data_IF_710893236188
#
_entry.id   IF_710893236188
#
_cell.length_a   1.000
_cell.length_b   1.000
_cell.length_c   1.000
_cell.angle_alpha   90.00
_cell.angle_beta   90.00
_cell.angle_gamma   90.00
#
_symmetry.space_group_name_H-M   'P 1'
#
loop_
_entity.id
_entity.type
_entity.pdbx_description
1 polymer ?
#
# COMPACT_ATOMS: atom_id res chain seq x y z
N UNK A 1 10.16 0.16 -6.06
CA UNK A 1 8.57 -0.41 -6.10
C UNK A 1 8.21 -1.88 -6.50
N UNK A 2 9.62 -3.06 -6.70
CA UNK A 2 8.44 -4.37 -7.02
C UNK A 2 8.96 -4.58 -4.96
N UNK A 3 9.33 -4.21 -4.23
CA UNK A 3 9.01 -4.72 -2.83
C UNK A 3 7.57 -4.31 -2.72
N UNK A 4 7.26 -3.72 -3.23
CA UNK A 4 5.39 -2.45 -2.75
C UNK A 4 4.18 -3.91 -3.53
N UNK A 5 5.11 -4.46 -4.52
CA UNK A 5 4.10 -5.22 -5.76
C UNK A 5 4.00 -6.23 -5.33
N UNK A 6 5.12 -7.08 -5.54
CA UNK A 6 5.47 -8.58 -4.79
C UNK A 6 7.25 -8.55 -4.54
N UNK A 7 6.98 -8.88 -3.26
CA UNK A 7 8.73 -9.15 -2.51
C UNK A 7 9.42 -9.84 -3.30
N UNK A 8 9.07 -10.76 -4.16
CA UNK A 8 9.59 -11.86 -4.65
C UNK A 8 10.32 -11.27 -6.51
N UNK A 9 9.66 -10.56 -6.68
CA UNK A 9 10.35 -9.68 -7.56
C UNK A 9 11.75 -8.31 -7.71
N UNK A 10 12.03 -8.55 -6.08
CA UNK A 10 12.91 -7.52 -5.94
C UNK A 10 14.09 -8.50 -5.99
N UNK A 11 14.77 -9.43 -6.31
CA UNK A 11 15.65 -10.32 -6.80
C UNK A 11 15.80 -10.26 -8.34
N UNK A 12 15.22 -9.31 -9.13
CA UNK A 12 15.63 -8.85 -10.43
C UNK A 12 16.07 -7.51 -10.57
N UNK A 13 16.49 -7.02 -9.55
CA UNK A 13 17.42 -5.75 -9.00
C UNK A 13 18.78 -6.43 -9.20
N UNK A 14 19.32 -5.72 -10.25
CA UNK A 14 20.63 -6.18 -10.34
C UNK A 14 21.66 -5.25 -9.82
N UNK A 15 21.67 -4.17 -9.23
CA UNK A 15 22.38 -3.39 -8.75
C UNK A 15 22.14 -2.11 -7.95
N UNK A 16 22.52 -1.73 -6.56
CA UNK A 16 22.18 -1.23 -5.70
C UNK A 16 21.91 0.14 -5.89
N UNK A 17 20.08 0.42 -6.28
CA UNK A 17 18.98 1.28 -6.81
C UNK A 17 18.17 2.02 -5.23
N UNK A 18 18.28 3.53 -6.15
CA UNK A 18 17.61 4.41 -5.10
C UNK A 18 16.30 5.09 -5.89
N UNK A 19 15.27 5.59 -5.45
CA UNK A 19 14.15 5.46 -5.90
C UNK A 19 12.91 6.26 -5.40
N UNK A 20 12.41 7.62 -5.59
CA UNK A 20 11.60 8.46 -5.18
C UNK A 20 10.20 8.52 -6.23
N UNK A 21 8.94 8.70 -5.50
CA UNK A 21 7.95 9.37 -6.16
C UNK A 21 6.97 9.53 -5.52
N UNK A 22 6.17 11.12 -5.72
CA UNK A 22 5.41 11.89 -5.17
C UNK A 22 4.33 12.06 -6.40
N UNK A 23 3.08 11.82 -6.04
CA UNK A 23 1.90 11.56 -6.26
C UNK A 23 0.59 12.40 -5.50
N UNK A 24 -0.37 13.23 -6.56
CA UNK A 24 -1.14 14.08 -5.26
C UNK A 24 -2.45 13.41 -6.85
N UNK A 25 -3.27 13.48 -5.69
CA UNK A 25 -4.62 12.90 -5.95
C UNK A 25 -5.90 13.64 -5.76
N UNK A 26 -7.05 13.54 -6.11
CA UNK A 26 -7.97 14.40 -5.51
C UNK A 26 -7.79 16.01 -5.56
N UNK A 27 -7.19 17.19 -6.36
CA UNK A 27 -7.03 18.39 -6.52
C UNK A 27 -5.69 18.57 -5.05
N UNK A 28 -4.61 17.64 -5.15
CA UNK A 28 -4.23 17.95 -4.18
C UNK A 28 -4.85 17.33 -2.64
N UNK A 29 -5.64 17.20 -2.63
CA UNK A 29 -6.52 16.78 -0.92
C UNK A 29 -5.82 15.63 -0.65
N UNK A 30 -5.22 14.74 -1.41
CA UNK A 30 -4.30 13.23 -0.99
C UNK A 30 -2.98 13.47 -1.58
N UNK A 31 -1.92 13.29 -0.78
CA UNK A 31 -0.75 13.22 -1.18
C UNK A 31 0.03 11.57 -1.23
N UNK A 32 0.63 11.13 -1.85
CA UNK A 32 1.43 9.89 -1.56
C UNK A 32 2.81 10.14 -1.88
N UNK A 33 3.24 9.69 -1.10
CA UNK A 33 5.19 9.78 -1.38
C UNK A 33 5.77 8.44 -0.92
N UNK A 34 6.63 8.49 -1.93
CA UNK A 34 7.26 7.08 -1.99
C UNK A 34 8.94 7.38 -1.82
N UNK A 35 9.50 6.50 -1.12
CA UNK A 35 11.18 6.40 -0.99
C UNK A 35 11.47 5.54 -0.69
N UNK A 36 12.61 4.77 -1.91
CA UNK A 36 12.75 3.18 -1.42
C UNK A 36 14.50 3.10 -1.87
N UNK A 37 15.23 2.22 -1.05
CA UNK A 37 16.26 1.80 -1.29
C UNK A 37 16.41 -0.38 -1.96
N UNK A 38 16.60 -0.29 -2.90
CA UNK A 38 17.32 -1.79 -2.86
C UNK A 38 18.60 -2.27 -3.21
N UNK A 39 19.50 -3.01 -2.37
CA UNK A 39 20.91 -3.57 -2.51
C UNK A 39 20.72 -5.05 -2.78
N UNK A 40 20.80 -5.86 -4.18
CA UNK A 40 21.63 -7.00 -4.41
C UNK A 40 22.70 -6.88 -2.52
N UNK A 41 22.33 -8.54 -2.34
CA UNK A 41 23.27 -9.25 -1.60
C UNK A 41 24.33 -9.91 -2.03
N UNK A 42 23.56 -10.67 -3.22
CA UNK A 42 24.40 -11.47 -3.51
C UNK A 42 23.44 -12.15 -4.80
N UNK A 43 24.55 -12.97 -5.99
CA UNK A 43 23.87 -13.22 -7.14
C UNK A 43 22.29 -13.90 -7.11
N UNK A 44 21.87 -13.98 -5.67
CA UNK A 44 20.16 -14.51 -5.55
C UNK A 44 19.84 -14.58 -4.13
N UNK A 45 19.83 -13.05 -3.45
CA UNK A 45 19.39 -12.40 -2.59
C UNK A 45 19.95 -10.74 -2.97
N UNK A 46 18.39 -10.31 -2.61
CA UNK A 46 18.32 -8.68 -2.20
C UNK A 46 17.71 -8.52 -1.45
N UNK A 47 17.88 -7.38 -0.51
CA UNK A 47 17.30 -6.57 0.23
C UNK A 47 16.89 -5.11 0.24
N UNK A 48 15.81 -4.69 0.27
CA UNK A 48 14.66 -3.55 0.12
C UNK A 48 14.75 -2.87 1.90
N UNK A 49 14.87 -1.75 1.57
CA UNK A 49 14.01 -0.41 2.76
C UNK A 49 13.19 0.65 1.99
N UNK A 50 11.88 0.96 2.38
CA UNK A 50 11.00 1.66 1.82
C UNK A 50 10.21 2.00 2.76
N UNK A 51 9.89 3.54 2.43
CA UNK A 51 8.96 4.55 3.19
C UNK A 51 7.79 4.76 2.37
N UNK A 52 6.40 4.14 2.78
CA UNK A 52 5.76 4.78 2.51
C UNK A 52 4.56 6.11 2.80
N UNK A 53 4.28 7.22 2.22
CA UNK A 53 3.52 8.01 3.24
C UNK A 53 2.20 8.15 2.11
N UNK A 54 1.35 8.51 2.97
CA UNK A 54 -0.22 8.56 2.39
C UNK A 54 -0.89 10.06 3.19
N UNK A 55 -1.03 11.10 3.00
CA UNK A 55 -1.29 12.14 3.88
C UNK A 55 -2.58 12.90 3.06
N UNK A 56 -3.34 13.11 4.22
CA UNK A 56 -4.37 14.27 3.85
C UNK A 56 -4.73 15.32 4.61
N UNK A 57 -4.36 16.56 3.76
CA UNK A 57 -4.33 17.93 4.38
C UNK A 57 -5.55 18.22 4.92
N UNK A 58 -5.27 19.44 5.66
CA UNK A 58 -6.65 20.64 5.52
C UNK A 58 -7.86 19.80 5.58
N UNK A 59 -8.21 18.62 6.57
CA UNK A 59 -9.44 18.36 6.78
C UNK A 59 -10.17 18.69 7.48
N UNK A 60 -11.64 19.41 6.75
CA UNK A 60 -12.73 20.42 7.83
C UNK A 60 -13.04 19.65 8.99
N UNK A 61 -12.73 20.51 10.37
CA UNK A 61 -13.72 19.91 11.41
C UNK A 61 -14.73 20.73 11.74
N UNK A 62 -16.22 20.30 11.40
CA UNK A 62 -17.42 20.97 11.94
C UNK A 62 -17.66 20.51 13.35
N UNK A 63 -17.26 19.65 13.70
CA UNK A 63 -18.12 18.64 14.77
C UNK A 63 -18.30 20.00 16.16
N UNK A 64 -17.19 21.01 16.50
CA UNK A 64 -17.13 21.80 17.24
C UNK A 64 -18.31 23.30 16.73
N UNK A 65 -18.99 23.16 15.41
CA UNK A 65 -19.28 24.69 14.88
C UNK A 65 -20.78 24.25 14.90
N UNK A 66 -21.41 23.09 15.82
CA UNK A 66 -23.02 22.90 15.58
C UNK A 66 -23.24 23.66 17.06
N UNK A 67 -23.85 24.66 16.90
CA UNK A 67 -24.76 25.64 18.39
C UNK A 67 -25.85 24.65 18.60
N UNK A 68 -26.19 24.37 19.66
CA UNK A 68 -27.28 22.98 20.06
C UNK A 68 -27.62 24.19 21.16
N UNK A 69 -29.33 24.22 21.47
CA UNK A 69 -30.04 24.70 22.14
C UNK A 69 -29.63 23.23 23.92
N UNK A 70 -30.73 23.54 25.03
CA UNK A 70 -30.56 23.17 26.18
C UNK A 70 -31.12 22.35 26.18
N UNK A 71 -32.18 21.70 24.74
CA UNK A 71 -32.76 20.26 24.29
C UNK A 71 -32.05 19.46 23.36
N UNK A 72 -30.51 19.95 23.30
CA UNK A 72 -29.52 19.87 22.32
C UNK A 72 -30.06 19.82 20.39
N UNK A 73 -31.17 20.82 20.40
CA UNK A 73 -31.90 20.81 19.00
C UNK A 73 -30.74 21.83 17.96
N UNK A 74 -30.54 21.36 17.01
CA UNK A 74 -29.45 22.23 16.42
C UNK A 74 -30.19 23.66 16.20
N UNK A 75 -29.50 24.92 15.97
CA UNK A 75 -29.91 26.20 16.37
C UNK A 75 -29.57 26.81 15.48
N UNK A 76 -28.46 26.36 14.73
CA UNK A 76 -27.46 27.29 13.66
C UNK A 76 -25.87 26.65 13.89
N UNK A 77 -24.71 27.13 12.60
CA UNK A 77 -23.59 26.36 12.54
C UNK A 77 -22.76 27.75 12.50
N UNK A 78 -21.58 27.91 13.64
CA UNK A 78 -20.70 28.91 13.91
C UNK A 78 -19.52 28.74 13.03
N UNK A 79 -19.51 29.02 11.86
CA UNK A 79 -18.89 28.71 10.95
C UNK A 79 -17.06 29.36 11.69
N UNK A 80 -16.81 30.02 12.79
CA UNK A 80 -15.62 30.63 13.21
C UNK A 80 -15.19 29.28 14.25
N UNK A 81 -16.05 28.42 14.51
CA UNK A 81 -15.64 26.91 15.68
C UNK A 81 -15.25 26.08 14.00
N UNK A 82 -15.40 26.32 12.84
CA UNK A 82 -14.85 25.19 11.94
C UNK A 82 -13.04 25.43 12.24
N UNK A 83 -12.68 24.09 12.61
CA UNK A 83 -11.27 24.14 12.64
C UNK A 83 -10.39 23.35 11.28
N UNK A 84 -9.12 22.46 11.20
CA UNK A 84 -8.64 21.67 10.58
C UNK A 84 -8.08 21.04 11.12
N UNK A 85 -8.14 19.48 10.74
CA UNK A 85 -7.10 18.59 10.79
C UNK A 85 -6.12 17.86 9.76
N UNK A 86 -5.13 16.98 10.26
CA UNK A 86 -5.03 16.31 8.85
C UNK A 86 -4.80 15.05 9.48
N UNK A 87 -4.39 14.04 8.56
CA UNK A 87 -4.21 12.62 8.23
C UNK A 87 -3.37 11.79 7.91
N UNK A 88 -2.31 11.54 8.67
CA UNK A 88 -0.96 10.50 7.81
C UNK A 88 -0.79 9.55 8.01
N UNK A 89 -1.00 8.03 7.35
CA UNK A 89 -0.63 6.98 7.45
C UNK A 89 1.38 7.35 6.96
N UNK A 90 2.18 6.43 7.51
CA UNK A 90 3.37 6.09 7.32
C UNK A 90 3.50 4.49 7.33
N UNK A 91 4.08 3.47 6.39
CA UNK A 91 4.21 2.24 6.37
C UNK A 91 5.94 2.29 6.02
N UNK A 92 6.59 2.04 7.08
CA UNK A 92 7.97 1.46 6.35
C UNK A 92 7.89 0.21 6.42
N UNK A 93 8.69 -0.60 4.96
CA UNK A 93 8.56 -1.96 4.70
C UNK A 93 10.38 -2.44 4.84
N UNK A 94 10.70 -3.31 5.97
CA UNK A 94 11.65 -4.32 5.39
C UNK A 94 11.44 -5.21 4.48
N UNK A 95 12.11 -5.52 3.69
CA UNK A 95 11.88 -6.69 2.45
C UNK A 95 13.35 -7.22 1.91
N UNK A 96 12.80 -8.73 2.00
CA UNK A 96 14.07 -9.42 1.13
C UNK A 96 13.41 -10.61 0.42
N UNK A 97 14.34 -10.41 -1.18
CA UNK A 97 14.06 -11.66 -1.82
C UNK A 97 15.20 -12.61 -1.93
N UNK A 98 14.58 -13.52 -1.75
CA UNK A 98 15.51 -14.88 -2.26
C UNK A 98 15.15 -15.83 -3.79
N UNK A 99 15.97 -15.65 -4.66
CA UNK A 99 16.03 -16.74 -5.87
C UNK A 99 17.07 -18.13 -5.65
N UNK A 100 15.95 -18.99 -5.42
CA UNK A 100 16.19 -20.05 -5.33
C UNK A 100 16.75 -21.19 -6.60
N UNK A 101 16.46 -21.07 -8.25
CA UNK A 101 17.15 -21.09 -8.61
C UNK A 101 16.31 -20.31 -9.93
N UNK A 102 17.29 -20.59 -11.22
CA UNK A 102 16.62 -19.61 -12.52
C UNK A 102 15.17 -19.78 -12.91
N UNK A 103 14.54 -20.51 -11.97
CA UNK A 103 12.84 -19.97 -12.40
C UNK A 103 12.51 -19.90 -11.26
N UNK A 104 12.25 -19.78 -10.18
CA UNK A 104 11.68 -19.82 -8.73
C UNK A 104 12.23 -18.82 -8.24
N UNK A 105 11.46 -17.83 -7.51
CA UNK A 105 11.85 -16.68 -6.50
C UNK A 105 11.01 -16.44 -5.39
N UNK A 106 11.50 -16.05 -4.28
CA UNK A 106 10.38 -15.55 -3.16
C UNK A 106 10.59 -14.28 -2.92
N UNK A 107 9.53 -13.86 -2.07
CA UNK A 107 9.98 -12.35 -0.89
C UNK A 107 9.01 -12.11 -0.15
N UNK A 108 9.77 -11.69 1.02
CA UNK A 108 8.71 -11.29 2.27
C UNK A 108 9.21 -9.66 2.70
N UNK A 109 7.99 -9.24 3.11
CA UNK A 109 8.18 -7.87 3.35
C UNK A 109 7.65 -8.13 5.01
N UNK A 110 8.25 -7.22 5.78
CA UNK A 110 7.84 -6.53 7.51
C UNK A 110 7.46 -5.12 6.91
N UNK A 111 6.32 -5.45 7.97
CA UNK A 111 5.60 -3.49 7.70
C UNK A 111 5.13 -2.75 9.54
N UNK A 112 5.63 -1.83 9.14
CA UNK A 112 6.12 -1.17 10.28
C UNK A 112 5.12 -0.17 9.96
N UNK A 113 2.96 0.26 10.22
CA UNK A 113 2.56 1.31 9.85
C UNK A 113 2.62 2.24 11.69
N UNK A 114 2.31 3.04 11.41
CA UNK A 114 2.54 4.33 11.41
C UNK A 114 1.25 5.25 11.48
N UNK A 115 -0.25 5.36 11.80
CA UNK A 115 -1.04 6.51 11.43
C UNK A 115 -1.89 7.39 12.51
N UNK A 116 -1.69 8.18 11.53
CA UNK A 116 -2.41 9.87 12.55
C UNK A 116 -3.66 10.35 12.42
N UNK A 117 -4.51 10.51 12.95
CA UNK A 117 -6.21 11.19 12.39
C UNK A 117 -6.28 11.88 13.64
N UNK A 118 -6.42 13.51 13.32
CA UNK A 118 -6.61 14.72 14.24
C UNK A 118 -5.43 14.18 15.56
N UNK A 119 -5.79 14.12 16.72
CA UNK A 119 -5.95 13.84 18.35
C UNK A 119 -4.81 12.41 18.09
N UNK A 120 -5.58 11.93 17.42
CA UNK A 120 -4.96 10.40 17.99
C UNK A 120 -4.31 9.85 16.81
N UNK A 121 -3.79 8.30 17.48
CA UNK A 121 -2.33 7.60 16.85
C UNK A 121 -2.58 5.99 16.39
N UNK A 122 -1.96 5.57 15.91
CA UNK A 122 -2.20 4.02 16.07
C UNK A 122 -0.68 3.95 15.31
N UNK A 123 -0.43 1.88 15.80
CA UNK A 123 0.46 1.56 15.45
C UNK A 123 0.13 -0.24 14.98
N UNK A 124 1.09 -0.72 14.05
CA UNK A 124 0.20 -1.58 13.20
C UNK A 124 1.81 -2.80 13.06
N UNK A 125 2.01 -3.92 12.29
CA UNK A 125 2.36 -4.47 11.93
C UNK A 125 2.04 -5.88 11.04
N UNK A 126 2.76 -5.80 10.06
CA UNK A 126 1.83 -6.24 8.61
C UNK A 126 3.01 -7.15 8.21
N UNK A 127 2.65 -8.28 7.72
CA UNK A 127 3.61 -9.35 6.79
C UNK A 127 2.88 -9.40 5.59
N UNK A 128 3.64 -9.42 4.73
CA UNK A 128 3.60 -9.64 3.19
C UNK A 128 4.46 -10.96 2.36
N UNK A 129 4.35 -11.44 1.70
CA UNK A 129 4.82 -12.56 1.07
C UNK A 129 4.53 -12.70 -0.52
N UNK A 130 5.89 -13.21 -1.03
CA UNK A 130 5.19 -13.16 -2.92
C UNK A 130 5.96 -14.26 -3.15
N UNK A 131 6.20 -15.03 -4.49
CA UNK A 131 6.21 -15.69 -5.32
C UNK A 131 6.72 -14.88 -6.72
N UNK A 132 7.51 -15.81 -7.43
CA UNK A 132 7.37 -15.44 -9.25
C UNK A 132 8.03 -16.91 -9.25
N UNK A 133 7.66 -17.57 -10.63
CA UNK A 133 8.11 -18.62 -11.51
C UNK A 133 8.01 -18.17 -12.32
N UNK A 134 9.05 -18.46 -13.18
CA UNK A 134 9.58 -18.22 -14.73
C UNK A 134 9.07 -19.80 -15.00
N UNK A 135 8.09 -19.79 -15.76
CA UNK A 135 7.48 -21.44 -16.85
C UNK A 135 8.37 -21.75 -17.47
N UNK A 136 8.99 -20.34 -18.31
CA UNK A 136 9.72 -20.62 -19.28
C UNK A 136 10.61 -19.07 -19.53
N UNK A 137 11.36 -19.05 -20.34
CA UNK A 137 12.25 -17.77 -20.81
C UNK A 137 11.13 -16.39 -21.16
N UNK A 138 9.93 -16.82 -21.74
CA UNK A 138 8.83 -15.55 -22.50
C UNK A 138 7.84 -15.40 -21.22
N UNK A 139 7.53 -16.50 -20.40
CA UNK A 139 6.44 -16.90 -19.72
C UNK A 139 6.76 -16.60 -17.92
N UNK A 140 5.97 -15.48 -17.41
CA UNK A 140 6.49 -15.53 -15.90
C UNK A 140 4.86 -15.29 -15.04
N UNK A 141 4.99 -16.21 -13.89
CA UNK A 141 3.34 -16.26 -13.11
C UNK A 141 4.12 -15.54 -12.33
N UNK A 142 3.15 -14.80 -11.33
CA UNK A 142 3.48 -14.39 -10.02
C UNK A 142 2.19 -14.29 -9.05
N UNK A 143 2.75 -14.49 -7.57
CA UNK A 143 1.77 -14.51 -6.77
C UNK A 143 2.19 -13.56 -5.36
N UNK A 144 1.32 -13.08 -4.78
CA UNK A 144 1.53 -12.13 -3.22
C UNK A 144 0.11 -12.30 -2.90
N UNK A 145 0.19 -12.61 -0.93
CA UNK A 145 -0.25 -12.52 -0.36
C UNK A 145 0.23 -11.53 0.43
N UNK A 146 -1.06 -10.40 1.10
CA UNK A 146 -0.30 -9.09 1.75
C UNK A 146 -1.74 -9.29 3.07
N UNK A 147 -0.61 -8.69 4.21
CA UNK A 147 -1.64 -8.99 5.42
C UNK A 147 -1.71 -10.40 5.70
N UNK A 148 -0.63 -11.30 5.65
CA UNK A 148 -1.18 -12.68 5.76
C UNK A 148 -1.27 -12.93 6.90
N UNK A 149 -1.08 -12.62 8.32
CA UNK A 149 -1.52 -12.79 9.56
C UNK A 149 -2.72 -11.99 9.92
N UNK A 150 -3.50 -11.03 9.20
CA UNK A 150 -4.52 -10.23 9.60
C UNK A 150 -3.48 -8.73 10.46
N UNK A 151 -3.37 -7.76 9.40
CA UNK A 151 -2.20 -6.52 10.28
C UNK A 151 -3.28 -6.20 11.26
N UNK A 152 -2.46 -6.07 12.76
CA UNK A 152 -3.61 -5.16 13.61
C UNK A 152 -3.17 -4.26 13.40
N UNK A 153 -3.64 -2.83 13.58
CA UNK A 153 -3.93 -1.70 14.00
C UNK A 153 -4.35 -0.95 14.94
N UNK A 154 -3.37 -0.88 15.96
CA UNK A 154 -3.99 -0.53 17.83
C UNK A 154 -4.05 0.73 17.79
N UNK A 155 -4.60 1.31 18.08
CA UNK A 155 -5.58 3.27 18.15
C UNK A 155 -4.88 3.33 19.70
N UNK A 156 -4.39 4.61 20.15
CA UNK A 156 -4.05 5.16 21.64
C UNK A 156 -5.85 5.02 22.07
N UNK A 157 -6.90 5.70 21.50
CA UNK A 157 -8.16 4.93 22.42
C UNK A 157 -8.42 3.71 22.66
N UNK A 158 -7.77 2.49 22.35
CA UNK A 158 -7.94 1.30 22.85
C UNK A 158 -8.42 0.51 21.94
N UNK A 159 -8.96 1.58 20.88
CA UNK A 159 -9.89 0.59 19.55
C UNK A 159 -8.83 -0.70 18.52
N UNK A 160 -9.49 -1.29 18.08
CA UNK A 160 -7.99 -2.25 17.45
C UNK A 160 -9.17 -2.43 15.95
N UNK A 161 -8.04 -2.20 15.38
CA UNK A 161 -8.62 -2.44 13.39
C UNK A 161 -7.69 -3.06 12.98
N UNK A 162 -8.26 -3.60 12.03
CA UNK A 162 -8.01 -5.10 11.18
C UNK A 162 -7.80 -5.07 9.70
N UNK A 163 -6.64 -5.47 9.20
CA UNK A 163 -6.52 -5.03 7.88
C UNK A 163 -6.38 -6.48 7.25
N UNK A 164 -7.54 -6.96 6.51
CA UNK A 164 -7.64 -8.33 6.31
C UNK A 164 -6.71 -8.57 4.65
N UNK A 165 -6.91 -9.82 4.57
CA UNK A 165 -5.29 -10.54 3.78
C UNK A 165 -6.01 -9.82 2.05
N UNK A 166 -5.24 -9.92 1.23
CA UNK A 166 -5.29 -9.54 -0.04
C UNK A 166 -4.03 -10.39 -0.63
N UNK A 167 -5.17 -11.09 -1.83
CA UNK A 167 -4.25 -12.73 -2.69
C UNK A 167 -3.82 -11.43 -3.94
N UNK A 168 -2.76 -11.35 -4.58
CA UNK A 168 -2.85 -10.87 -5.78
C UNK A 168 -2.29 -12.13 -6.50
N UNK A 169 -2.67 -12.20 -8.33
CA UNK A 169 -2.03 -13.02 -9.18
C UNK A 169 -1.64 -12.50 -10.41
N UNK A 170 -1.18 -12.56 -11.00
CA UNK A 170 -0.49 -12.10 -12.27
C UNK A 170 0.62 -13.36 -13.04
N UNK A 171 0.28 -12.67 -14.16
CA UNK A 171 0.92 -13.48 -15.43
C UNK A 171 1.09 -12.74 -16.16
N UNK A 172 2.65 -12.60 -16.83
CA UNK A 172 3.24 -11.88 -17.90
C UNK A 172 3.82 -13.00 -19.12
N UNK A 173 3.68 -12.40 -20.73
CA UNK A 173 3.98 -13.08 -21.49
C UNK A 173 5.18 -12.40 -22.57
N UNK A 174 5.98 -13.10 -22.83
CA UNK A 174 7.05 -12.22 -23.63
C UNK A 174 7.17 -12.63 -25.40
N UNK A 175 6.48 -11.13 -26.02
CA UNK A 175 6.32 -11.64 -27.72
C UNK A 175 7.47 -10.49 -28.36
N UNK A 176 8.66 -11.20 -28.63
CA UNK A 176 9.61 -10.56 -29.44
C UNK A 176 8.99 -9.99 -30.85
N UNK A 177 9.02 -9.04 -30.89
CA UNK A 177 8.51 -7.61 -32.32
C UNK A 177 9.92 -7.89 -33.16
N UNK A 178 10.58 -9.33 -33.66
CA UNK A 178 11.93 -8.73 -35.02
C UNK A 178 12.30 -7.52 -35.78
N UNK A 179 11.15 -7.75 -36.47
CA UNK A 179 10.94 -6.34 -37.46
C UNK A 179 11.23 -5.01 -37.03
N UNK A 180 11.16 -4.92 -35.57
CA UNK A 180 11.11 -3.46 -34.48
C UNK A 180 12.25 -3.64 -33.83
N UNK A 181 13.16 -4.78 -33.66
CA UNK A 181 13.90 -4.77 -32.41
C UNK A 181 13.53 -4.76 -31.30
N UNK A 182 12.01 -4.65 -30.96
CA UNK A 182 11.67 -4.68 -29.94
C UNK A 182 10.36 -5.60 -29.26
N UNK A 183 9.94 -6.14 -27.96
CA UNK A 183 9.05 -6.49 -27.37
C UNK A 183 7.78 -6.36 -26.91
N UNK A 184 6.97 -6.82 -27.09
CA UNK A 184 5.72 -6.58 -25.99
C UNK A 184 5.42 -7.64 -25.19
N UNK A 185 5.26 -7.35 -24.26
CA UNK A 185 4.88 -7.74 -22.77
C UNK A 185 3.42 -7.36 -22.21
N UNK A 186 2.15 -8.33 -22.91
CA UNK A 186 1.16 -7.71 -22.05
C UNK A 186 1.20 -8.50 -20.61
N UNK A 187 0.68 -8.31 -19.86
CA UNK A 187 0.25 -8.35 -18.29
C UNK A 187 -1.05 -8.71 -18.11
N UNK A 188 -1.46 -9.77 -17.36
CA UNK A 188 -2.85 -9.85 -16.48
C UNK A 188 -2.78 -10.15 -15.29
N UNK A 189 -3.61 -9.28 -13.96
CA UNK A 189 -3.85 -9.46 -12.84
C UNK A 189 -4.70 -9.66 -12.27
N UNK A 190 -4.74 -10.30 -11.11
CA UNK A 190 -6.39 -10.88 -10.16
C UNK A 190 -5.91 -10.41 -9.28
N UNK A 191 -6.78 -9.46 -8.23
CA UNK A 191 -6.57 -8.90 -6.91
C UNK A 191 -7.71 -9.85 -6.20
N UNK A 192 -7.98 -10.32 -5.51
CA UNK A 192 -8.80 -10.93 -4.47
C UNK A 192 -8.65 -10.36 -3.35
N UNK A 193 -9.61 -9.48 -2.85
CA UNK A 193 -9.56 -8.71 -1.33
C UNK A 193 -10.97 -9.13 -0.58
N UNK A 194 -10.38 -9.97 0.55
CA UNK A 194 -11.32 -9.90 1.46
C UNK A 194 -11.63 -8.62 2.60
N UNK A 195 -13.15 -8.19 2.25
CA UNK A 195 -13.05 -7.23 3.07
C UNK A 195 -14.26 -7.62 4.41
N UNK A 196 -13.41 -7.26 5.42
CA UNK A 196 -14.34 -7.16 6.74
C UNK A 196 -14.97 -6.02 7.02
N UNK A 197 -16.06 -5.75 6.66
CA UNK A 197 -17.13 -4.17 7.39
C UNK A 197 -17.26 -4.53 8.84
N UNK A 198 -16.75 -4.04 9.76
CA UNK A 198 -17.71 -4.06 10.63
C UNK A 198 -18.13 -3.36 10.32
N UNK A 199 -20.44 -3.56 11.05
CA UNK A 199 -21.24 -2.79 11.24
C UNK A 199 -21.32 -1.79 11.43
N UNK A 200 -20.65 -0.34 11.06
CA UNK A 200 -20.84 1.01 11.75
C UNK A 200 -21.49 1.54 10.67
N UNK A 201 -22.51 2.10 11.26
CA UNK A 201 -23.54 2.25 10.41
C UNK A 201 -22.94 3.71 9.40
N UNK A 202 -23.80 3.71 8.03
CA UNK A 202 -23.20 4.42 7.21
C UNK A 202 -22.63 5.91 7.66
N UNK A 203 -21.63 6.30 7.73
CA UNK A 203 -21.37 7.98 7.56
C UNK A 203 -19.93 7.47 7.28
N UNK A 204 -19.22 7.16 6.58
CA UNK A 204 -17.51 7.49 6.46
C UNK A 204 -16.92 6.78 5.44
N UNK A 205 -17.37 7.43 4.22
CA UNK A 205 -16.53 7.01 3.18
C UNK A 205 -15.23 5.99 2.75
N UNK A 206 -15.98 4.82 3.12
CA UNK A 206 -15.25 3.63 2.48
C UNK A 206 -15.51 3.52 0.74
N UNK A 207 -14.24 3.06 0.00
CA UNK A 207 -14.03 3.28 -1.26
C UNK A 207 -12.97 3.23 -1.91
N UNK A 208 -11.80 2.66 -2.24
CA UNK A 208 -10.62 2.74 -2.86
C UNK A 208 -9.14 3.35 -2.32
N UNK A 209 -8.39 3.08 -3.20
CA UNK A 209 -7.75 3.06 -4.50
C UNK A 209 -6.10 2.08 -4.53
N UNK A 210 -5.88 1.41 -4.39
CA UNK A 210 -4.99 0.47 -5.32
C UNK A 210 -4.92 -0.48 -5.93
N UNK A 211 -6.22 -0.21 -7.00
CA UNK A 211 -5.63 -0.74 -8.42
C UNK A 211 -5.65 0.35 -9.61
N UNK A 212 -4.23 0.79 -9.30
CA UNK A 212 -4.14 1.89 -10.23
C UNK A 212 -2.28 1.17 -11.01
N UNK A 213 -2.09 0.90 -12.26
CA UNK A 213 -1.31 1.02 -12.91
C UNK A 213 0.42 1.22 -12.89
N UNK A 214 1.07 0.76 -13.02
CA UNK A 214 2.55 1.01 -13.36
C UNK A 214 3.03 -0.14 -13.55
N UNK A 215 3.19 -0.17 -15.17
CA UNK A 215 3.65 -1.88 -15.84
C UNK A 215 5.19 -1.24 -15.89
#
# INVERSE_FOLDING_TARGET
>A
YAAFYNPAGLVQVRSTQLGFTHTQQFLASVNYDYIGFARPLSSSKTLGISLVRLGVDNIKDSRSAAILDANGVLQGIDESRVNNFNSADYVFYLSMGHQFNSAFSIGFNVKLIRRSLADFSANGLGFDAGLLYAVSDRWKIAGAVRNITTTLIAWDTGTKELVSPTLRMGSSYLIPLPGLNSYFIPNFDVIVQSQNTPNLSENGLDGGIFGGAIG
#
